data_IF_460933857551
#
_entry.id   IF_460933857551
#
_cell.length_a   1.000
_cell.length_b   1.000
_cell.length_c   1.000
_cell.angle_alpha   90.00
_cell.angle_beta   90.00
_cell.angle_gamma   90.00
#
_symmetry.space_group_name_H-M   'P 1'
#
loop_
_entity.id
_entity.type
_entity.pdbx_description
1 polymer ?
#
# COMPACT_ATOMS: atom_id res chain seq x y z
N UNK A 1 25.12 -4.47 -20.62
CA UNK A 1 24.09 -3.58 -20.08
C UNK A 1 22.93 -4.09 -19.73
N UNK A 2 22.45 -3.35 -18.29
CA UNK A 2 21.26 -4.21 -18.00
C UNK A 2 19.85 -4.06 -18.85
N UNK A 3 19.06 -4.85 -18.26
CA UNK A 3 17.79 -5.13 -19.31
C UNK A 3 17.17 -3.78 -18.36
N UNK A 4 16.05 -2.89 -19.63
CA UNK A 4 15.25 -2.07 -18.33
C UNK A 4 14.45 -2.86 -17.17
N UNK A 5 14.08 -4.28 -17.17
CA UNK A 5 13.38 -4.83 -16.17
C UNK A 5 14.71 -4.63 -15.08
N UNK A 6 15.75 -5.11 -15.40
CA UNK A 6 16.88 -5.28 -14.18
C UNK A 6 17.13 -4.12 -13.65
N UNK A 7 16.80 -3.06 -14.58
CA UNK A 7 17.30 -1.08 -13.72
C UNK A 7 15.65 -0.94 -12.70
N UNK A 8 14.73 -1.40 -13.13
CA UNK A 8 13.58 -1.25 -12.26
C UNK A 8 13.37 -2.18 -11.27
N UNK A 9 13.96 -3.42 -11.39
CA UNK A 9 13.82 -3.98 -10.21
C UNK A 9 15.25 -3.12 -8.93
N UNK A 10 15.89 -2.80 -9.84
CA UNK A 10 17.62 -2.35 -9.10
C UNK A 10 16.77 -0.91 -8.27
N UNK A 11 16.31 -0.20 -8.92
CA UNK A 11 15.15 0.81 -8.15
C UNK A 11 14.36 0.51 -6.98
N UNK A 12 13.29 -0.33 -7.31
CA UNK A 12 12.71 -1.11 -6.57
C UNK A 12 13.09 -1.85 -4.90
N UNK A 13 14.78 -2.23 -5.17
CA UNK A 13 15.49 -2.38 -4.35
C UNK A 13 15.65 -1.23 -3.13
N UNK A 14 16.17 -0.28 -4.44
CA UNK A 14 16.83 0.67 -3.45
C UNK A 14 15.97 1.59 -2.79
N UNK A 15 14.75 2.02 -3.46
CA UNK A 15 13.46 2.67 -2.63
C UNK A 15 13.11 1.58 -0.99
N UNK A 16 12.85 0.31 -1.25
CA UNK A 16 12.80 -0.65 0.21
C UNK A 16 13.66 -0.53 1.14
N UNK A 17 15.12 -0.35 0.59
CA UNK A 17 16.12 -0.03 1.38
C UNK A 17 16.25 1.19 1.97
N UNK A 18 15.56 2.37 1.38
CA UNK A 18 15.18 3.79 1.94
C UNK A 18 14.03 3.40 2.95
N UNK A 19 13.19 2.83 2.67
CA UNK A 19 11.71 2.64 3.52
C UNK A 19 12.34 2.26 5.14
N UNK A 20 12.84 0.89 4.56
CA UNK A 20 13.93 0.17 6.17
C UNK A 20 14.24 1.19 6.98
N UNK A 21 15.38 2.32 5.86
CA UNK A 21 16.24 3.19 6.87
C UNK A 21 15.09 4.14 7.96
N UNK A 22 14.23 4.79 6.92
CA UNK A 22 13.06 5.18 7.47
C UNK A 22 12.15 5.23 8.77
N UNK A 23 12.36 3.61 8.50
CA UNK A 23 11.34 2.64 9.62
C UNK A 23 12.07 2.78 10.78
N UNK A 24 13.09 2.57 11.07
CA UNK A 24 13.93 2.81 11.87
C UNK A 24 13.66 3.95 12.72
N UNK A 25 13.53 5.06 12.18
CA UNK A 25 13.35 6.64 12.70
C UNK A 25 12.22 6.28 13.50
N UNK A 26 11.34 5.77 13.45
CA UNK A 26 9.97 5.88 13.40
C UNK A 26 10.18 4.96 15.58
N UNK A 27 8.73 5.47 16.29
CA UNK A 27 8.46 4.63 17.29
C UNK A 27 8.44 3.09 17.51
N UNK A 28 8.67 2.51 18.25
CA UNK A 28 9.02 1.20 18.20
C UNK A 28 7.50 0.24 17.45
N UNK A 29 6.38 0.99 17.94
CA UNK A 29 5.16 0.45 17.38
C UNK A 29 5.28 0.50 15.85
N UNK A 30 5.69 1.57 15.14
CA UNK A 30 5.77 2.31 14.15
C UNK A 30 6.68 1.36 13.74
N UNK A 31 7.84 0.93 13.80
CA UNK A 31 9.00 -0.12 13.23
C UNK A 31 8.46 -1.82 12.89
N UNK A 32 7.83 -1.73 14.25
CA UNK A 32 7.01 -3.07 14.23
C UNK A 32 6.21 -3.54 12.94
N UNK A 33 5.58 -2.18 12.88
CA UNK A 33 4.28 -1.85 11.84
C UNK A 33 4.68 -2.09 10.75
N UNK A 34 5.86 -0.93 10.27
CA UNK A 34 7.06 -0.90 9.42
C UNK A 34 7.45 -2.14 8.35
N UNK A 35 7.78 -2.90 9.79
CA UNK A 35 8.78 -3.44 9.18
C UNK A 35 8.17 -5.10 8.39
N UNK A 36 6.29 -5.21 9.17
CA UNK A 36 5.58 -6.21 8.16
C UNK A 36 5.28 -5.40 6.22
N UNK A 37 5.56 -4.27 6.48
CA UNK A 37 4.94 -4.06 4.69
C UNK A 37 6.61 -4.07 4.00
N UNK A 38 7.49 -4.15 4.47
CA UNK A 38 9.01 -3.83 4.65
C UNK A 38 8.95 -5.46 3.92
N UNK A 39 8.96 -6.61 4.71
CA UNK A 39 9.04 -7.81 4.35
C UNK A 39 8.13 -8.72 3.29
N UNK A 40 7.01 -7.90 3.14
CA UNK A 40 5.75 -8.04 2.10
C UNK A 40 6.62 -7.63 0.89
N UNK A 41 7.07 -6.49 1.09
CA UNK A 41 7.39 -5.74 -0.35
C UNK A 41 8.51 -6.49 -0.77
N UNK A 42 9.40 -7.05 0.00
CA UNK A 42 10.67 -7.79 -0.43
C UNK A 42 10.09 -9.45 -0.76
N UNK A 43 9.32 -9.83 -0.51
CA UNK A 43 8.57 -11.02 -0.83
C UNK A 43 7.87 -10.74 -2.55
N UNK A 44 7.38 -9.79 -2.57
CA UNK A 44 6.85 -9.25 -3.86
C UNK A 44 7.90 -9.30 -4.68
N UNK A 45 9.01 -8.58 -4.91
CA UNK A 45 10.41 -8.33 -5.24
C UNK A 45 11.14 -9.67 -5.37
N UNK A 46 11.33 -10.49 -4.36
CA UNK A 46 11.63 -11.92 -4.84
C UNK A 46 10.58 -12.52 -6.21
N UNK A 47 9.00 -12.17 -5.56
CA UNK A 47 7.99 -12.99 -6.70
C UNK A 47 8.82 -12.68 -8.41
N UNK A 48 8.30 -11.22 -8.23
CA UNK A 48 8.74 -10.90 -9.78
C UNK A 48 9.85 -10.83 -10.45
N UNK A 49 11.22 -11.06 -9.48
CA UNK A 49 12.33 -11.53 -10.28
C UNK A 49 12.32 -12.97 -10.20
N UNK A 50 11.92 -13.86 -9.67
CA UNK A 50 11.72 -15.10 -9.82
C UNK A 50 10.85 -15.36 -11.22
N UNK A 51 9.83 -14.56 -11.41
CA UNK A 51 9.23 -14.60 -12.64
C UNK A 51 9.92 -13.81 -14.06
N UNK A 52 10.73 -12.97 -13.93
CA UNK A 52 11.70 -12.33 -14.34
C UNK A 52 12.51 -13.51 -15.44
N UNK A 53 12.77 -14.51 -14.85
CA UNK A 53 13.28 -15.68 -15.64
C UNK A 53 12.41 -16.05 -16.50
N UNK A 54 11.22 -15.89 -17.02
CA UNK A 54 10.40 -16.90 -17.25
C UNK A 54 9.37 -16.23 -18.50
N UNK A 55 9.52 -15.19 -18.04
CA UNK A 55 8.46 -14.12 -19.31
C UNK A 55 8.31 -12.88 -18.98
N UNK A 56 8.65 -11.85 -19.78
CA UNK A 56 9.01 -10.17 -19.82
C UNK A 56 7.60 -9.51 -19.38
N UNK A 57 6.40 -10.17 -20.03
CA UNK A 57 5.47 -9.60 -20.25
C UNK A 57 4.83 -9.32 -18.44
N UNK A 58 4.71 -11.18 -17.82
CA UNK A 58 4.14 -11.04 -16.83
C UNK A 58 5.15 -9.84 -15.22
N UNK A 59 6.53 -9.98 -16.21
CA UNK A 59 6.97 -9.08 -15.19
C UNK A 59 6.68 -7.73 -15.17
N UNK A 60 6.66 -6.96 -16.10
CA UNK A 60 6.42 -5.78 -16.50
C UNK A 60 4.81 -5.63 -15.43
N UNK A 61 3.74 -6.47 -15.38
CA UNK A 61 2.48 -6.43 -15.01
C UNK A 61 2.99 -6.75 -13.05
N UNK A 62 4.12 -7.65 -12.95
CA UNK A 62 4.41 -7.80 -11.39
C UNK A 62 5.47 -6.12 -11.04
N UNK A 63 5.92 -5.75 -11.79
CA UNK A 63 6.86 -4.67 -11.53
C UNK A 63 5.94 -3.18 -11.21
N UNK A 64 4.67 -3.08 -11.83
CA UNK A 64 3.71 -1.59 -11.99
C UNK A 64 3.08 -2.29 -10.48
N UNK A 65 2.54 -3.55 -9.95
CA UNK A 65 2.21 -3.75 -9.22
C UNK A 65 3.29 -3.17 -7.93
N UNK A 66 4.38 -3.84 -7.64
CA UNK A 66 5.03 -3.39 -6.66
C UNK A 66 5.61 -1.79 -6.30
N UNK A 67 5.41 -1.01 -7.87
CA UNK A 67 5.37 0.09 -7.64
C UNK A 67 4.49 0.82 -7.10
N UNK A 68 2.87 0.30 -7.27
CA UNK A 68 1.73 0.92 -6.17
C UNK A 68 2.13 0.65 -4.80
N UNK A 69 2.30 -0.78 -4.54
CA UNK A 69 2.22 -1.51 -3.28
C UNK A 69 3.11 -0.45 -2.43
N UNK A 70 4.74 -0.55 -3.16
CA UNK A 70 5.65 0.64 -2.85
C UNK A 70 5.15 2.55 -2.55
N UNK A 71 4.74 3.01 -2.60
CA UNK A 71 3.89 3.94 -2.60
C UNK A 71 3.29 4.33 -1.81
N UNK A 72 2.05 3.01 -1.83
CA UNK A 72 1.10 2.51 -0.27
C UNK A 72 2.16 3.13 0.93
N UNK A 73 2.91 1.81 0.99
CA UNK A 73 4.15 1.60 1.86
C UNK A 73 4.56 3.15 2.29
N UNK A 74 5.63 4.07 1.30
CA UNK A 74 5.89 5.71 1.14
C UNK A 74 4.83 6.22 1.93
N UNK A 75 3.75 6.28 1.79
CA UNK A 75 2.79 7.51 2.22
C UNK A 75 2.22 7.35 3.51
N UNK A 76 2.46 5.76 4.08
CA UNK A 76 2.27 5.52 5.00
C UNK A 76 3.16 5.84 6.23
N UNK A 77 4.36 5.51 6.00
CA UNK A 77 5.57 5.73 5.97
C UNK A 77 5.35 7.28 7.05
N UNK A 78 5.30 8.01 5.75
CA UNK A 78 5.01 9.79 5.63
C UNK A 78 4.02 10.03 6.68
N UNK A 79 2.95 9.40 7.06
CA UNK A 79 1.80 9.10 7.58
C UNK A 79 2.33 8.87 9.37
N UNK A 80 3.03 8.06 9.40
CA UNK A 80 3.58 7.39 10.60
C UNK A 80 4.49 8.53 11.01
N UNK A 81 5.32 8.97 10.07
CA UNK A 81 6.50 9.77 10.73
C UNK A 81 5.80 11.56 10.78
N UNK A 82 4.91 11.40 10.59
CA UNK A 82 3.99 13.08 10.49
C UNK A 82 4.33 13.88 12.05
N UNK A 83 4.78 14.96 12.15
CA UNK A 83 4.65 15.45 13.38
C UNK A 83 3.30 17.14 13.37
N UNK A 84 2.54 17.24 11.92
CA UNK A 84 1.88 17.63 11.79
C UNK A 84 0.85 17.26 11.65
N UNK A 85 -0.65 17.54 12.20
CA UNK A 85 -1.89 17.31 11.56
C UNK A 85 -2.02 17.30 9.74
N UNK A 86 -1.06 18.76 9.28
CA UNK A 86 -1.14 18.49 7.68
C UNK A 86 -0.25 17.94 7.46
N UNK A 87 0.75 17.15 7.78
CA UNK A 87 1.67 16.66 7.18
C UNK A 87 0.62 15.02 7.38
N UNK A 88 -0.02 15.00 8.14
CA UNK A 88 -0.08 13.60 8.24
C UNK A 88 -1.51 13.30 7.52
N UNK A 89 -2.58 14.20 7.11
CA UNK A 89 -3.52 14.27 6.07
C UNK A 89 -2.67 14.23 4.92
N UNK A 90 -1.96 15.02 4.09
CA UNK A 90 -1.70 15.35 2.84
C UNK A 90 -0.82 13.62 2.89
N UNK A 91 -0.52 13.06 3.60
CA UNK A 91 0.36 11.81 3.27
C UNK A 91 -0.91 10.58 3.53
N UNK A 92 -2.18 10.55 4.72
CA UNK A 92 -3.05 9.65 4.13
C UNK A 92 -3.70 9.67 3.02
N UNK A 93 -4.07 11.35 2.64
CA UNK A 93 -4.75 11.45 0.96
C UNK A 93 -4.19 10.99 0.08
N UNK A 94 -2.00 11.01 0.06
CA UNK A 94 -1.95 10.38 -0.92
C UNK A 94 -1.83 8.86 -0.83
N UNK A 95 -1.77 8.30 0.43
CA UNK A 95 -1.53 6.96 0.47
C UNK A 95 -3.34 6.45 -0.43
N UNK A 96 -4.31 7.10 0.12
CA UNK A 96 -5.88 6.69 -0.05
C UNK A 96 -5.67 6.85 -1.74
N UNK A 97 -5.39 7.94 -2.39
CA UNK A 97 -4.98 8.19 -3.63
C UNK A 97 -4.51 6.60 -4.61
N UNK A 98 -3.22 6.37 -3.89
CA UNK A 98 -2.70 5.00 -4.34
C UNK A 98 -3.41 3.76 -4.34
N UNK A 99 -4.08 3.43 -3.01
CA UNK A 99 -5.24 2.72 -2.86
C UNK A 99 -6.30 2.57 -4.08
N UNK A 100 -6.91 3.99 -4.24
CA UNK A 100 -7.53 3.90 -5.67
C UNK A 100 -6.77 3.08 -6.47
N UNK A 101 -5.77 3.51 -7.10
CA UNK A 101 -5.28 2.84 -8.47
C UNK A 101 -4.18 1.39 -8.07
N UNK A 102 -4.43 0.84 -6.90
CA UNK A 102 -4.24 -0.37 -6.39
C UNK A 102 -5.64 -1.60 -6.43
N UNK A 103 -6.83 -0.63 -6.45
CA UNK A 103 -7.92 -1.05 -6.53
C UNK A 103 -8.80 -1.45 -7.47
N UNK A 104 -8.39 -0.21 -8.56
CA UNK A 104 -8.41 -0.58 -10.24
C UNK A 104 -8.09 -1.34 -10.74
N UNK A 105 -6.52 -1.92 -10.56
CA UNK A 105 -5.74 -2.72 -10.79
C UNK A 105 -6.60 -3.94 -10.76
N UNK A 106 -6.48 -4.43 -9.60
CA UNK A 106 -7.51 -5.61 -8.98
C UNK A 106 -8.50 -5.67 -9.40
N UNK A 107 -9.09 -4.45 -9.96
CA UNK A 107 -11.24 -4.78 -10.79
C UNK A 107 -10.46 -5.37 -12.33
N UNK A 108 -9.63 -4.76 -12.87
CA UNK A 108 -9.02 -5.31 -14.38
C UNK A 108 -8.52 -7.03 -13.98
N UNK A 109 -7.31 -7.35 -12.69
CA UNK A 109 -7.42 -8.76 -12.78
C UNK A 109 -8.68 -9.42 -12.27
N UNK A 110 -9.76 -8.85 -11.68
CA UNK A 110 -10.87 -9.49 -11.06
C UNK A 110 -11.52 -10.15 -12.58
N UNK A 111 -11.97 -8.95 -13.38
CA UNK A 111 -12.06 -9.42 -14.88
C UNK A 111 -11.86 -10.23 -15.76
N UNK A 112 -10.50 -10.87 -15.41
CA UNK A 112 -10.43 -11.72 -16.09
C UNK A 112 -10.63 -13.50 -15.70
N UNK A 113 -11.20 -13.14 -14.04
CA UNK A 113 -11.94 -14.13 -13.69
C UNK A 113 -13.00 -14.47 -13.88
N UNK A 114 -13.63 -16.10 -14.14
CA UNK A 114 -15.10 -16.13 -14.21
C UNK A 114 -16.14 -16.77 -13.39
N UNK A 115 -17.37 -16.78 -13.38
CA UNK A 115 -18.50 -17.35 -12.25
C UNK A 115 -18.19 -17.25 -10.68
N UNK A 116 -17.79 -17.26 -10.14
CA UNK A 116 -18.20 -17.50 -8.53
C UNK A 116 -16.80 -16.57 -8.10
N UNK A 117 -15.97 -17.27 -8.95
CA UNK A 117 -14.42 -16.49 -8.52
C UNK A 117 -14.65 -15.06 -9.00
N UNK A 118 -14.98 -14.49 -9.80
CA UNK A 118 -14.93 -13.00 -10.15
C UNK A 118 -15.79 -12.47 -9.53
N UNK A 119 -17.14 -13.23 -9.04
CA UNK A 119 -18.26 -12.48 -8.54
C UNK A 119 -17.40 -12.15 -6.66
N UNK A 120 -16.97 -13.28 -6.15
CA UNK A 120 -16.17 -12.79 -4.87
C UNK A 120 -14.96 -12.42 -4.72
N UNK A 121 -14.23 -11.78 -6.82
CA UNK A 121 -13.37 -10.79 -6.24
C UNK A 121 -14.05 -9.67 -6.36
N UNK A 122 -14.61 -9.06 -7.36
CA UNK A 122 -15.81 -7.68 -7.64
C UNK A 122 -15.89 -7.58 -5.80
N UNK A 123 -16.70 -8.64 -5.29
CA UNK A 123 -16.97 -8.27 -3.95
C UNK A 123 -16.18 -7.61 -2.71
N UNK A 124 -14.87 -8.36 -2.72
CA UNK A 124 -14.30 -7.85 -1.71
C UNK A 124 -13.32 -6.40 -2.50
N UNK A 125 -13.85 -6.42 -3.39
CA UNK A 125 -13.02 -4.74 -4.07
C UNK A 125 -14.15 -3.97 -3.67
N UNK A 126 -15.24 -4.12 -3.74
CA UNK A 126 -16.52 -3.24 -3.35
C UNK A 126 -16.09 -3.37 -1.85
N UNK A 127 -15.67 -4.19 -0.83
CA UNK A 127 -15.63 -3.86 0.94
C UNK A 127 -14.00 -3.18 0.62
N UNK A 128 -13.34 -3.38 0.13
CA UNK A 128 -11.88 -2.29 -0.18
C UNK A 128 -12.34 -0.89 -0.16
N UNK A 129 -12.77 -0.51 -1.15
CA UNK A 129 -13.34 0.19 -1.77
C UNK A 129 -14.46 1.38 -0.73
N UNK A 130 -15.15 1.02 -0.30
CA UNK A 130 -16.23 1.37 0.96
C UNK A 130 -15.31 1.93 1.87
N UNK A 131 -14.38 0.99 2.82
CA UNK A 131 -13.63 1.08 3.35
C UNK A 131 -12.85 2.11 3.07
N UNK A 132 -11.91 2.60 1.97
CA UNK A 132 -10.95 3.40 1.91
C UNK A 132 -11.57 4.63 1.26
N UNK A 133 -12.98 4.34 1.41
CA UNK A 133 -13.86 5.96 1.70
C UNK A 133 -14.49 6.14 2.56
N UNK A 134 -14.67 5.67 3.36
CA UNK A 134 -15.15 5.84 5.13
C UNK A 134 -13.88 6.60 5.80
N UNK A 135 -12.35 5.60 5.45
CA UNK A 135 -11.23 6.08 5.76
C UNK A 135 -11.25 7.88 5.87
N UNK A 136 -11.34 7.86 4.19
CA UNK A 136 -10.95 9.18 3.73
C UNK A 136 -12.08 10.45 4.38
N UNK A 137 -13.02 9.87 4.64
CA UNK A 137 -14.39 10.86 5.19
C UNK A 137 -13.70 11.11 6.59
N UNK A 138 -13.57 10.21 7.51
CA UNK A 138 -12.89 10.52 8.73
C UNK A 138 -11.54 11.27 9.04
N UNK A 139 -10.13 11.20 7.82
CA UNK A 139 -9.70 12.25 7.73
C UNK A 139 -9.86 13.55 7.47
N UNK A 140 -10.24 13.40 6.48
CA UNK A 140 -11.23 15.12 6.08
C UNK A 140 -11.98 15.53 7.04
N UNK A 141 -12.63 14.96 8.19
CA UNK A 141 -13.27 15.25 9.60
C UNK A 141 -12.38 15.67 10.68
N UNK A 142 -11.72 14.91 10.74
CA UNK A 142 -10.12 15.12 11.40
C UNK A 142 -9.63 16.19 11.76
N UNK A 143 -9.19 16.66 10.52
CA UNK A 143 -8.72 17.96 9.34
C UNK A 143 -9.42 19.19 9.97
N UNK A 144 -10.71 19.31 10.36
CA UNK A 144 -11.37 20.57 10.84
C UNK A 144 -11.80 20.49 12.66
N UNK A 145 -10.81 19.15 13.40
CA UNK A 145 -11.24 19.51 14.73
C UNK A 145 -10.08 20.24 15.29
N UNK A 146 -10.01 20.66 16.81
CA UNK A 146 -9.01 21.72 17.46
C UNK A 146 -8.09 20.60 18.13
N UNK A 147 -6.51 21.58 17.61
CA UNK A 147 -5.29 21.27 18.10
C UNK A 147 -5.14 19.37 19.13
N UNK A 148 -5.91 19.09 20.17
CA UNK A 148 -5.44 18.32 20.41
C UNK A 148 -6.08 16.78 20.22
N UNK A 149 -7.12 17.08 19.48
CA UNK A 149 -7.59 15.69 19.23
C UNK A 149 -7.05 14.75 18.09
N UNK A 150 -5.66 15.47 17.17
CA UNK A 150 -5.43 15.14 16.09
C UNK A 150 -4.54 14.05 16.16
N UNK A 151 -3.60 13.50 17.37
CA UNK A 151 -3.10 12.16 17.66
C UNK A 151 -3.71 11.32 17.67
N UNK A 152 -5.16 11.53 18.50
CA UNK A 152 -6.10 9.96 18.76
C UNK A 152 -6.20 9.85 17.05
N UNK A 153 -6.86 10.95 16.49
CA UNK A 153 -7.12 10.74 15.09
C UNK A 153 -6.06 10.16 14.45
N UNK A 154 -4.98 10.57 14.32
CA UNK A 154 -3.72 9.70 13.63
C UNK A 154 -3.86 8.17 14.32
N UNK A 155 -4.16 7.65 15.24
CA UNK A 155 -3.99 6.59 15.78
C UNK A 155 -4.82 5.84 14.96
N UNK A 156 -6.20 5.86 15.00
CA UNK A 156 -7.24 5.47 14.57
C UNK A 156 -7.42 5.09 13.08
N UNK A 157 -6.89 6.41 12.35
CA UNK A 157 -6.81 6.17 10.90
C UNK A 157 -5.61 5.51 10.72
N UNK A 158 -4.22 5.50 11.24
CA UNK A 158 -3.60 4.35 10.80
C UNK A 158 -3.98 2.98 11.32
N UNK A 159 -4.30 2.30 12.22
CA UNK A 159 -5.06 1.12 12.91
C UNK A 159 -6.13 0.82 11.45
N UNK A 160 -6.89 1.53 11.16
CA UNK A 160 -8.08 1.38 9.79
C UNK A 160 -7.11 1.09 8.65
N UNK A 161 -6.37 1.85 7.90
CA UNK A 161 -5.32 1.74 6.88
C UNK A 161 -4.60 0.27 7.26
N UNK A 162 -4.15 0.10 8.54
CA UNK A 162 -3.41 -1.84 8.63
C UNK A 162 -4.65 -2.56 8.47
N UNK A 163 -5.77 -2.16 9.21
CA UNK A 163 -7.29 -3.51 8.81
C UNK A 163 -7.36 -3.26 6.59
N UNK A 164 -7.50 -2.04 6.26
CA UNK A 164 -7.69 -1.86 4.56
C UNK A 164 -6.39 -3.28 4.43
N UNK A 165 -5.18 -2.71 4.53
CA UNK A 165 -4.64 -3.60 4.04
C UNK A 165 -4.30 -4.94 4.83
N UNK A 166 -4.62 -5.34 5.65
CA UNK A 166 -5.01 -6.67 5.72
C UNK A 166 -5.67 -7.46 4.80
N UNK A 167 -7.06 -6.97 4.94
CA UNK A 167 -7.91 -7.28 4.31
C UNK A 167 -7.61 -7.69 2.59
N UNK A 168 -6.92 -6.38 2.60
CA UNK A 168 -6.73 -6.65 0.78
C UNK A 168 -5.10 -8.20 0.58
N UNK A 169 -4.59 -8.01 1.48
CA UNK A 169 -3.61 -9.59 1.43
C UNK A 169 -4.42 -10.57 1.63
N UNK A 170 -5.66 -10.94 2.32
CA UNK A 170 -6.60 -12.10 2.16
C UNK A 170 -7.44 -11.76 1.39
N UNK A 171 -7.87 -11.08 0.78
CA UNK A 171 -8.71 -10.95 -0.77
C UNK A 171 -7.76 -11.73 -1.79
N UNK A 172 -6.94 -11.48 -1.72
CA UNK A 172 -6.17 -11.67 -3.22
C UNK A 172 -4.57 -13.12 -2.76
N UNK A 173 -5.48 -13.85 -1.75
CA UNK A 173 -4.28 -15.34 -1.58
C UNK A 173 -4.79 -16.46 -2.60
N UNK A 174 -5.68 -16.67 -3.28
CA UNK A 174 -6.87 -17.23 -4.51
C UNK A 174 -6.21 -16.48 -5.76
#
# INVERSE_FOLDING_TARGET
MATATEERLSDVRRRIARLEVRAQEGTANARSRMQRYVDALHGDEEAARASGRTEAAAVAGRLEQLDISLEIAEHRMAAELAVTEDQFTGAVEAELHRWDAYLDRMQTKAATKTGVARDRAEAAIADLRQRRLAIGARVAAAGTAADDGWRDAKTHALAELDELNAKAATAWRD
#
